data_IF_429215670809
#
_entry.id   IF_429215670809
#
_cell.length_a   1.000
_cell.length_b   1.000
_cell.length_c   1.000
_cell.angle_alpha   90.00
_cell.angle_beta   90.00
_cell.angle_gamma   90.00
#
_symmetry.space_group_name_H-M   'P 1'
#
loop_
_entity.id
_entity.type
_entity.pdbx_description
1 polymer ?
#
# COMPACT_ATOMS: atom_id res chain seq x y z
N UNK A 1 52.28 8.87 24.73
CA UNK A 1 50.82 8.35 23.85
C UNK A 1 49.31 8.67 24.41
N UNK A 2 48.65 9.90 24.13
CA UNK A 2 47.60 10.51 24.60
C UNK A 2 46.12 9.60 24.17
N UNK A 3 45.43 9.12 24.77
CA UNK A 3 43.82 8.83 24.85
C UNK A 3 43.03 10.34 24.06
N UNK A 4 42.28 9.84 23.26
CA UNK A 4 40.93 10.81 22.46
C UNK A 4 40.35 11.25 23.42
N UNK A 5 39.52 12.49 23.56
CA UNK A 5 39.11 13.05 24.51
C UNK A 5 37.38 12.59 24.24
N UNK A 6 36.42 12.51 25.40
CA UNK A 6 34.60 12.03 25.33
C UNK A 6 34.31 12.96 24.54
N UNK A 7 33.01 12.72 23.25
CA UNK A 7 32.11 13.51 22.34
C UNK A 7 30.98 13.76 23.50
N UNK A 8 30.61 14.90 23.61
CA UNK A 8 29.59 15.58 24.34
C UNK A 8 28.32 15.01 23.88
N UNK A 9 27.36 15.19 24.35
CA UNK A 9 25.91 14.36 24.16
C UNK A 9 25.11 16.20 23.60
N UNK A 10 24.23 15.73 22.58
CA UNK A 10 23.84 16.78 22.55
C UNK A 10 22.44 17.47 23.02
N UNK A 11 21.54 18.33 23.40
CA UNK A 11 20.64 18.49 24.46
C UNK A 11 19.59 19.21 23.15
N UNK A 12 18.35 18.87 23.01
CA UNK A 12 17.51 19.71 22.37
C UNK A 12 17.28 20.82 22.86
N UNK A 13 17.11 21.85 22.04
CA UNK A 13 16.81 23.27 21.90
C UNK A 13 15.08 23.40 22.22
N UNK A 14 14.42 24.15 22.87
CA UNK A 14 13.16 24.34 23.04
C UNK A 14 13.18 26.00 22.43
N UNK A 15 12.42 26.15 21.68
CA UNK A 15 11.92 27.45 21.32
C UNK A 15 10.87 27.82 21.82
N UNK A 16 10.65 28.86 22.90
CA UNK A 16 9.22 29.91 23.35
C UNK A 16 9.43 30.79 22.54
N UNK A 17 8.20 30.77 22.25
CA UNK A 17 7.21 32.34 20.67
C UNK A 17 6.43 32.80 21.97
N UNK A 18 7.31 34.33 22.09
CA UNK A 18 6.42 35.48 22.05
C UNK A 18 5.60 36.08 20.90
N UNK A 19 4.56 36.29 22.31
CA UNK A 19 3.02 37.11 20.86
C UNK A 19 3.36 38.65 20.99
N UNK A 20 2.90 38.98 19.74
CA UNK A 20 3.41 40.54 19.80
C UNK A 20 1.96 40.84 18.62
N UNK A 21 0.88 41.70 19.10
CA UNK A 21 0.10 42.30 18.26
C UNK A 21 0.35 43.77 17.89
N UNK A 22 0.04 43.60 16.50
CA UNK A 22 0.23 45.14 15.79
C UNK A 22 -1.71 45.57 15.55
N UNK A 23 -1.83 47.03 15.53
CA UNK A 23 -2.94 48.05 15.39
C UNK A 23 -3.33 48.18 13.84
N UNK A 24 -4.42 47.96 13.53
CA UNK A 24 -4.47 48.66 12.23
C UNK A 24 -4.90 50.41 12.13
N UNK A 25 -4.30 50.75 10.54
CA UNK A 25 -5.44 51.91 10.14
C UNK A 25 -5.18 51.58 8.63
N UNK A 26 -6.51 51.97 7.86
CA UNK A 26 -6.84 51.42 6.85
C UNK A 26 -7.58 52.82 5.98
N UNK A 27 -6.16 53.58 4.82
CA UNK A 27 -7.26 54.69 3.95
C UNK A 27 -8.43 53.97 2.68
N UNK A 28 -8.69 54.80 2.05
CA UNK A 28 -10.00 53.78 0.84
C UNK A 28 -9.54 54.58 -0.46
N UNK A 29 -9.39 54.02 -1.40
CA UNK A 29 -9.18 54.38 -2.81
C UNK A 29 -10.02 54.19 -3.73
N UNK A 30 -10.92 55.04 -4.50
CA UNK A 30 -11.45 55.45 -5.32
C UNK A 30 -12.30 54.23 -6.30
N UNK A 31 -13.25 54.42 -6.65
CA UNK A 31 -13.54 53.19 -7.69
C UNK A 31 -13.39 53.55 -9.69
N UNK A 32 -12.82 52.42 -10.31
CA UNK A 32 -12.49 52.78 -11.43
C UNK A 32 -14.04 52.77 -12.49
N UNK A 33 -13.97 53.33 -13.91
CA UNK A 33 -15.15 53.46 -14.63
C UNK A 33 -15.77 52.40 -15.77
N UNK A 34 -16.63 52.19 -15.79
CA UNK A 34 -17.89 51.40 -16.68
C UNK A 34 -17.35 51.40 -18.28
N UNK A 35 -17.29 50.02 -18.07
CA UNK A 35 -17.30 49.08 -19.87
C UNK A 35 -17.34 49.98 -21.63
N UNK A 36 -16.67 49.65 -22.23
CA UNK A 36 -16.87 49.38 -23.76
C UNK A 36 -16.83 48.28 -24.35
N UNK A 37 -17.99 47.83 -25.23
CA UNK A 37 -17.71 46.57 -25.68
C UNK A 37 -17.36 46.60 -26.98
N UNK A 38 -16.85 45.37 -27.33
CA UNK A 38 -16.70 45.44 -29.07
C UNK A 38 -14.89 45.07 -29.17
N UNK A 39 -15.01 43.49 -29.59
CA UNK A 39 -13.85 42.97 -30.30
C UNK A 39 -14.02 41.05 -30.87
N UNK A 40 -13.82 41.09 -31.81
CA UNK A 40 -13.54 40.24 -32.23
C UNK A 40 -13.15 38.62 -31.98
N UNK A 41 -13.40 37.50 -32.26
CA UNK A 41 -12.64 36.66 -31.65
C UNK A 41 -10.98 36.05 -32.14
N UNK A 42 -10.47 35.30 -31.77
CA UNK A 42 -8.92 35.04 -31.94
C UNK A 42 -8.87 33.41 -32.26
N UNK A 43 -8.33 32.84 -32.87
CA UNK A 43 -8.37 31.44 -32.99
C UNK A 43 -7.33 30.43 -32.36
N UNK A 44 -7.80 29.42 -31.83
CA UNK A 44 -6.83 28.40 -30.75
C UNK A 44 -5.74 28.07 -31.24
N UNK A 45 -4.81 28.56 -30.86
CA UNK A 45 -3.66 28.11 -31.10
C UNK A 45 -3.30 27.15 -29.60
N UNK A 46 -3.09 25.59 -30.23
CA UNK A 46 -2.30 24.45 -29.56
C UNK A 46 -0.87 24.79 -28.56
N UNK A 47 -1.14 24.97 -27.32
CA UNK A 47 0.43 24.49 -26.87
C UNK A 47 0.40 23.74 -25.70
N UNK A 48 1.17 23.11 -26.00
CA UNK A 48 1.30 21.59 -25.08
C UNK A 48 2.53 22.09 -24.45
N UNK A 49 2.45 22.30 -22.75
CA UNK A 49 3.65 22.38 -21.53
C UNK A 49 4.05 20.95 -21.26
N UNK A 50 5.76 20.80 -21.52
CA UNK A 50 6.52 20.06 -20.78
C UNK A 50 6.76 21.11 -20.05
N UNK A 51 6.88 20.11 -18.68
CA UNK A 51 6.98 20.50 -16.75
C UNK A 51 8.79 20.26 -16.70
N UNK A 52 9.47 21.08 -16.34
CA UNK A 52 10.77 20.66 -15.86
C UNK A 52 10.48 20.50 -14.21
N UNK A 53 10.51 20.00 -13.48
CA UNK A 53 10.68 20.23 -12.03
C UNK A 53 11.39 21.41 -11.26
N UNK A 54 10.88 22.07 -10.34
CA UNK A 54 11.48 22.97 -9.73
C UNK A 54 10.61 23.20 -8.53
N UNK A 55 11.37 23.06 -6.96
CA UNK A 55 10.88 23.13 -5.90
C UNK A 55 10.55 24.35 -5.44
N UNK A 56 9.52 25.60 -5.13
CA UNK A 56 9.41 26.38 -4.33
C UNK A 56 8.45 26.51 -3.58
N UNK A 57 9.12 26.81 -1.92
CA UNK A 57 8.67 26.97 -0.53
C UNK A 57 8.01 28.22 -0.53
N UNK A 58 6.35 28.32 -0.85
CA UNK A 58 5.72 29.44 -0.39
C UNK A 58 4.92 29.22 0.75
N UNK A 59 5.67 30.60 1.35
CA UNK A 59 5.64 31.00 3.03
C UNK A 59 3.75 30.95 2.94
N UNK A 60 3.49 30.72 4.15
CA UNK A 60 1.69 30.67 3.99
C UNK A 60 1.74 32.56 5.19
N UNK A 61 0.98 33.08 4.19
CA UNK A 61 0.39 34.47 4.45
C UNK A 61 -0.72 33.90 5.44
N UNK A 62 -0.73 34.31 6.19
CA UNK A 62 -1.95 34.75 7.28
C UNK A 62 -3.21 35.41 6.39
N UNK A 63 -3.97 34.76 6.01
CA UNK A 63 -5.39 35.03 5.26
C UNK A 63 -6.30 36.11 6.72
N UNK A 64 -6.26 37.32 6.71
CA UNK A 64 -7.15 37.91 6.94
C UNK A 64 -8.20 38.22 6.38
N UNK A 65 -9.26 37.29 7.07
CA UNK A 65 -10.96 37.87 6.55
C UNK A 65 -11.10 38.95 7.22
N UNK A 66 -11.67 40.01 5.83
CA UNK A 66 -12.12 41.33 6.06
C UNK A 66 -13.52 40.64 5.53
N UNK A 67 -14.63 40.64 6.97
CA UNK A 67 -16.17 40.63 6.02
C UNK A 67 -16.61 41.64 5.15
N UNK A 68 -17.18 41.74 4.02
CA UNK A 68 -17.68 42.79 3.23
C UNK A 68 -18.85 42.80 4.26
N UNK A 69 -19.04 44.09 4.45
CA UNK A 69 -20.74 44.91 4.60
C UNK A 69 -21.79 44.17 3.92
N UNK A 70 -22.79 43.75 4.51
CA UNK A 70 -23.92 43.19 3.34
C UNK A 70 -24.36 43.94 2.63
N UNK A 71 -24.48 43.40 1.42
CA UNK A 71 -25.17 44.16 0.89
C UNK A 71 -27.00 44.15 0.72
N UNK A 72 -27.58 44.80 0.09
CA UNK A 72 -28.96 44.75 0.61
C UNK A 72 -29.83 43.56 -0.39
N UNK A 73 -30.77 43.28 0.20
CA UNK A 73 -30.81 41.79 -0.21
C UNK A 73 -31.10 41.85 -1.50
N UNK A 74 -30.50 41.43 -2.87
CA UNK A 74 -30.92 41.38 -4.01
C UNK A 74 -31.75 40.04 -3.91
N UNK A 75 -33.03 40.15 -5.22
CA UNK A 75 -33.92 39.29 -5.17
C UNK A 75 -33.38 37.65 -5.33
N UNK A 76 -33.84 36.75 -4.91
CA UNK A 76 -33.97 35.49 -5.16
C UNK A 76 -33.52 34.43 -6.01
N UNK A 77 -33.53 35.11 -7.58
CA UNK A 77 -33.63 34.46 -8.58
C UNK A 77 -32.07 33.79 -9.43
N UNK A 78 -31.54 34.45 -8.93
CA UNK A 78 -29.94 34.40 -9.47
C UNK A 78 -28.97 33.92 -9.06
N UNK A 79 -28.98 32.78 -7.78
CA UNK A 79 -27.58 32.21 -6.89
C UNK A 79 -27.65 31.16 -8.11
N UNK A 80 -26.27 30.67 -8.44
CA UNK A 80 -25.90 29.54 -9.23
C UNK A 80 -26.34 28.13 -8.04
N UNK A 81 -26.32 26.60 -8.63
CA UNK A 81 -26.75 25.84 -7.67
C UNK A 81 -25.74 25.51 -6.82
N UNK A 82 -26.06 25.44 -5.46
CA UNK A 82 -24.83 25.60 -4.66
C UNK A 82 -24.38 23.94 -5.19
N UNK A 83 -23.62 23.26 -5.63
CA UNK A 83 -22.95 22.18 -5.99
C UNK A 83 -22.67 21.39 -4.57
N UNK A 84 -23.62 20.92 -4.04
CA UNK A 84 -22.93 19.91 -2.99
C UNK A 84 -22.58 19.00 -3.61
N UNK A 85 -21.12 18.84 -2.71
CA UNK A 85 -20.37 18.07 -2.55
C UNK A 85 -20.94 17.12 -1.75
N UNK A 86 -21.52 16.01 -2.54
CA UNK A 86 -21.78 14.54 -2.19
C UNK A 86 -20.56 14.02 -1.46
N UNK A 87 -20.55 14.21 0.17
CA UNK A 87 -20.01 13.32 0.80
C UNK A 87 -20.10 12.38 0.66
N UNK A 88 -19.66 11.37 0.15
CA UNK A 88 -20.17 9.76 0.14
C UNK A 88 -19.80 9.11 1.63
N UNK A 89 -20.82 8.78 2.73
CA UNK A 89 -20.12 8.42 3.74
C UNK A 89 -19.68 7.23 3.90
N UNK A 90 -18.72 7.08 5.15
CA UNK A 90 -18.03 5.88 4.90
C UNK A 90 -18.37 5.06 4.88
N UNK A 91 -18.19 3.87 4.08
CA UNK A 91 -18.86 2.32 4.13
C UNK A 91 -19.57 2.18 4.98
N UNK A 92 -19.27 1.87 6.05
CA UNK A 92 -19.72 1.22 7.28
C UNK A 92 -20.73 2.22 7.67
N UNK A 93 -20.67 3.43 7.77
CA UNK A 93 -22.15 4.13 7.99
C UNK A 93 -23.36 3.89 6.99
N UNK A 94 -23.08 4.28 5.55
CA UNK A 94 -23.81 3.25 5.04
C UNK A 94 -24.57 2.12 4.67
N UNK A 95 -23.88 1.06 5.45
CA UNK A 95 -23.83 -0.27 5.80
C UNK A 95 -24.96 -0.33 7.16
N UNK A 96 -24.95 0.43 8.53
CA UNK A 96 -25.58 0.01 9.42
C UNK A 96 -26.87 1.30 9.02
N UNK A 97 -26.44 2.32 8.34
CA UNK A 97 -28.03 3.50 8.16
C UNK A 97 -28.97 1.96 7.19
N UNK A 98 -28.16 1.34 5.99
CA UNK A 98 -29.05 0.13 5.21
C UNK A 98 -29.93 -0.52 5.95
N UNK A 99 -28.39 -1.65 6.93
CA UNK A 99 -29.33 -2.37 7.64
C UNK A 99 -30.12 -2.12 9.15
N UNK A 100 -29.74 -1.14 9.51
CA UNK A 100 -30.13 -0.87 11.18
C UNK A 100 -29.34 -2.00 11.90
N UNK A 101 -28.64 -2.14 11.40
CA UNK A 101 -27.62 -3.01 12.71
C UNK A 101 -26.25 -2.89 12.90
N UNK A 102 -25.56 -2.50 13.81
CA UNK A 102 -24.38 -2.37 14.59
C UNK A 102 -23.15 -2.97 13.99
N UNK A 103 -22.04 -2.10 13.86
CA UNK A 103 -20.74 -2.45 12.85
C UNK A 103 -20.35 -4.04 13.61
N UNK A 104 -20.69 -4.22 15.16
CA UNK A 104 -20.24 -5.94 15.47
C UNK A 104 -20.86 -7.10 14.56
N UNK A 105 -22.33 -6.45 14.65
CA UNK A 105 -23.19 -7.52 14.56
C UNK A 105 -23.21 -7.45 13.05
N UNK A 106 -22.93 -6.61 12.05
CA UNK A 106 -22.65 -6.66 11.03
C UNK A 106 -21.21 -7.38 10.39
N UNK A 107 -19.97 -7.23 10.97
CA UNK A 107 -18.88 -8.13 11.19
C UNK A 107 -19.18 -9.62 11.57
N UNK A 108 -19.89 -10.12 12.52
CA UNK A 108 -19.96 -10.94 13.02
C UNK A 108 -20.48 -11.94 12.86
N UNK A 109 -22.32 -11.62 12.39
CA UNK A 109 -23.67 -12.22 12.10
C UNK A 109 -23.33 -12.15 10.21
N UNK A 110 -24.37 -13.36 10.50
CA UNK A 110 -24.85 -13.34 8.82
C UNK A 110 -26.12 -12.35 8.59
N UNK A 111 -26.77 -11.62 9.74
CA UNK A 111 -27.97 -11.07 9.53
C UNK A 111 -27.67 -10.04 8.62
N UNK A 112 -26.76 -9.33 8.37
CA UNK A 112 -26.57 -8.52 7.18
C UNK A 112 -26.89 -8.99 5.88
N UNK A 113 -27.29 -10.58 5.39
CA UNK A 113 -27.24 -11.05 4.44
C UNK A 113 -26.78 -10.62 2.89
N UNK A 114 -25.04 -10.23 3.49
CA UNK A 114 -24.14 -9.61 2.56
C UNK A 114 -23.29 -11.11 2.07
N UNK A 115 -23.09 -11.20 0.51
CA UNK A 115 -21.67 -12.53 0.24
C UNK A 115 -22.77 -13.02 -1.06
N UNK A 116 -21.92 -13.89 -1.77
CA UNK A 116 -22.73 -14.49 -2.78
C UNK A 116 -23.20 -15.17 -2.49
N UNK A 117 -22.66 -16.77 -1.73
CA UNK A 117 -22.49 -17.81 -0.89
C UNK A 117 -23.01 -17.90 0.92
N UNK A 118 -24.75 -18.04 0.89
CA UNK A 118 -25.32 -18.46 1.87
C UNK A 118 -24.43 -16.98 3.28
N UNK A 119 -24.72 -15.83 2.54
CA UNK A 119 -24.52 -14.28 3.42
C UNK A 119 -23.31 -14.59 3.99
N UNK A 120 -21.94 -15.31 3.65
CA UNK A 120 -20.93 -15.34 4.63
C UNK A 120 -20.02 -14.06 4.57
N UNK A 121 -19.95 -13.37 3.64
CA UNK A 121 -19.10 -12.32 3.46
C UNK A 121 -18.41 -11.73 4.61
N UNK A 122 -19.17 -11.31 5.28
CA UNK A 122 -18.49 -11.09 6.90
C UNK A 122 -18.11 -11.71 7.95
N UNK A 123 -18.36 -12.61 8.21
CA UNK A 123 -17.44 -13.35 8.64
C UNK A 123 -16.31 -14.22 8.04
N UNK A 124 -16.09 -14.51 6.79
CA UNK A 124 -15.35 -15.19 6.14
C UNK A 124 -14.13 -13.79 5.32
N UNK A 125 -14.60 -12.47 5.49
CA UNK A 125 -13.86 -11.08 5.76
C UNK A 125 -12.86 -11.15 6.97
N UNK A 126 -13.65 -11.37 8.20
CA UNK A 126 -13.04 -11.46 9.53
C UNK A 126 -11.74 -12.93 9.58
N UNK A 127 -12.62 -13.74 8.91
CA UNK A 127 -11.39 -15.37 9.56
C UNK A 127 -10.32 -15.13 8.24
N UNK A 128 -10.43 -13.95 6.78
CA UNK A 128 -9.56 -13.84 6.17
C UNK A 128 -8.59 -12.98 6.77
N UNK A 129 -8.72 -12.06 7.15
CA UNK A 129 -8.10 -10.69 7.56
C UNK A 129 -7.15 -11.32 8.86
N UNK A 130 -7.90 -12.16 9.85
CA UNK A 130 -6.99 -13.13 10.88
C UNK A 130 -5.99 -14.02 10.42
N UNK A 131 -6.09 -14.68 9.84
CA UNK A 131 -5.42 -15.37 8.45
C UNK A 131 -4.49 -14.72 7.94
N UNK A 132 -4.46 -14.20 7.48
CA UNK A 132 -3.58 -12.98 6.89
C UNK A 132 -2.51 -12.18 7.80
N UNK A 133 -2.78 -11.79 9.01
CA UNK A 133 -2.47 -11.53 9.70
C UNK A 133 -1.27 -12.72 10.28
N UNK A 134 -1.50 -13.28 10.88
CA UNK A 134 -0.99 -14.98 11.25
C UNK A 134 0.28 -15.21 10.31
N UNK A 135 -0.08 -14.64 9.05
CA UNK A 135 0.93 -15.07 7.93
C UNK A 135 1.97 -13.89 7.80
N UNK A 136 1.36 -13.06 8.04
CA UNK A 136 1.99 -11.80 7.96
C UNK A 136 3.01 -11.76 8.67
N UNK A 137 2.54 -11.93 10.29
CA UNK A 137 3.27 -11.69 11.66
C UNK A 137 4.69 -13.43 11.24
N UNK A 138 4.05 -13.90 10.86
CA UNK A 138 5.04 -15.32 10.85
C UNK A 138 5.75 -15.22 9.92
N UNK A 139 5.93 -13.99 8.93
CA UNK A 139 6.81 -13.78 7.67
C UNK A 139 7.48 -13.49 7.86
N UNK A 140 7.42 -12.07 8.93
CA UNK A 140 8.49 -11.20 9.41
C UNK A 140 10.22 -12.04 9.38
N UNK A 141 10.86 -10.79 9.13
CA UNK A 141 12.36 -11.42 9.46
C UNK A 141 13.03 -11.81 10.55
N UNK A 142 12.26 -11.41 11.70
CA UNK A 142 12.23 -11.79 13.20
C UNK A 142 11.89 -13.31 13.18
N UNK A 143 10.71 -13.60 12.63
CA UNK A 143 10.32 -14.84 13.31
C UNK A 143 11.24 -15.99 11.80
N UNK A 144 11.16 -15.69 10.67
CA UNK A 144 12.16 -16.45 9.91
C UNK A 144 13.48 -16.61 10.33
N UNK A 145 14.08 -15.55 10.69
CA UNK A 145 15.24 -15.33 11.22
C UNK A 145 16.02 -16.10 12.86
N UNK A 146 14.58 -16.69 13.77
CA UNK A 146 14.39 -16.58 15.29
C UNK A 146 15.67 -18.28 15.38
N UNK A 147 15.29 -18.77 14.32
CA UNK A 147 16.07 -20.41 14.36
C UNK A 147 13.92 -21.22 13.87
N UNK A 148 13.77 -20.97 14.34
CA UNK A 148 11.89 -21.55 14.10
C UNK A 148 11.36 -21.56 12.71
N UNK A 149 12.09 -21.53 12.05
CA UNK A 149 11.85 -21.53 10.39
C UNK A 149 10.14 -22.34 10.09
N UNK A 150 10.21 -23.73 10.35
CA UNK A 150 8.96 -24.43 11.02
C UNK A 150 7.51 -23.61 11.13
N UNK A 151 7.81 -22.54 11.64
CA UNK A 151 6.74 -21.84 12.22
C UNK A 151 6.19 -20.67 10.63
N UNK A 152 6.96 -20.67 10.36
CA UNK A 152 6.98 -19.43 9.13
C UNK A 152 6.58 -20.75 8.52
N UNK A 153 7.24 -21.49 7.69
CA UNK A 153 6.03 -22.78 6.73
C UNK A 153 5.11 -23.21 6.87
N UNK A 154 4.74 -23.92 8.37
CA UNK A 154 3.18 -24.08 8.81
C UNK A 154 2.39 -22.91 8.62
N UNK A 155 2.66 -21.88 8.89
CA UNK A 155 1.35 -21.02 9.06
C UNK A 155 1.18 -19.88 7.45
N UNK A 156 2.35 -20.51 6.36
CA UNK A 156 2.57 -19.70 4.86
C UNK A 156 1.37 -20.54 4.56
N UNK A 157 1.45 -22.02 4.68
CA UNK A 157 0.68 -22.67 4.25
C UNK A 157 -0.97 -23.08 4.46
N UNK A 158 -1.26 -21.51 5.09
CA UNK A 158 -2.58 -21.07 5.60
C UNK A 158 -3.31 -20.80 4.45
N UNK A 159 -2.27 -20.22 3.17
CA UNK A 159 -2.38 -19.76 1.93
C UNK A 159 -3.41 -21.02 1.35
N UNK A 160 -3.67 -22.30 1.50
CA UNK A 160 -4.45 -22.82 1.36
C UNK A 160 -5.75 -22.74 2.09
N UNK A 161 -6.52 -22.60 3.22
CA UNK A 161 -7.52 -22.71 3.47
C UNK A 161 -8.17 -20.73 2.73
N UNK A 162 -6.86 -19.72 3.27
CA UNK A 162 -7.01 -18.69 2.52
C UNK A 162 -8.00 -18.53 1.13
N UNK A 163 -7.08 -18.89 0.41
CA UNK A 163 -7.59 -19.04 -1.23
C UNK A 163 -9.33 -19.47 -1.10
N UNK A 164 -9.23 -20.78 -0.21
CA UNK A 164 -10.63 -21.50 -0.46
C UNK A 164 -11.58 -20.21 0.00
N UNK A 165 -11.18 -19.74 1.31
CA UNK A 165 -12.14 -18.50 1.89
C UNK A 165 -12.24 -17.37 0.70
N UNK A 166 -11.20 -16.94 -0.05
CA UNK A 166 -11.07 -16.00 -0.57
C UNK A 166 -12.75 -16.42 -1.82
N UNK A 167 -12.52 -17.39 -2.26
CA UNK A 167 -13.24 -17.84 -3.43
C UNK A 167 -15.05 -17.51 -2.84
N UNK A 168 -15.08 -18.09 -1.60
CA UNK A 168 -16.28 -17.94 -0.36
C UNK A 168 -16.79 -16.80 -0.54
N UNK A 169 -15.59 -15.95 0.02
CA UNK A 169 -16.05 -15.08 -0.09
C UNK A 169 -16.48 -13.51 -0.93
N UNK A 170 -15.91 -13.75 -2.35
CA UNK A 170 -15.85 -13.16 -3.69
C UNK A 170 -15.96 -13.91 -4.80
N UNK A 171 -17.16 -13.42 -5.46
CA UNK A 171 -18.22 -13.71 -6.59
C UNK A 171 -17.13 -14.04 -7.49
N UNK A 172 -16.53 -12.84 -7.55
CA UNK A 172 -15.68 -13.05 -9.21
C UNK A 172 -14.20 -13.33 -8.53
N UNK A 173 -13.76 -13.54 -7.28
CA UNK A 173 -12.26 -14.19 -7.42
C UNK A 173 -11.82 -15.14 -8.59
N UNK A 174 -12.46 -16.21 -8.48
CA UNK A 174 -11.63 -17.05 -9.48
C UNK A 174 -11.75 -16.52 -10.62
N UNK A 175 -11.81 -15.53 -11.78
CA UNK A 175 -11.25 -14.98 -13.03
C UNK A 175 -10.18 -14.48 -12.86
N UNK A 176 -9.54 -13.82 -11.44
CA UNK A 176 -8.35 -13.33 -11.42
C UNK A 176 -7.33 -14.75 -10.83
N UNK A 177 -8.05 -15.66 -10.52
CA UNK A 177 -6.99 -17.26 -9.99
C UNK A 177 -6.50 -18.00 -11.51
N UNK A 178 -8.15 -17.73 -12.28
CA UNK A 178 -7.45 -18.49 -13.76
C UNK A 178 -5.67 -18.61 -13.85
N UNK A 179 -5.78 -17.49 -14.30
CA UNK A 179 -4.22 -17.26 -14.69
C UNK A 179 -3.15 -17.36 -14.01
N UNK A 180 -2.91 -17.01 -12.50
CA UNK A 180 -1.83 -17.59 -12.15
C UNK A 180 -1.71 -18.77 -11.79
N UNK A 181 -2.75 -19.63 -11.69
CA UNK A 181 -3.04 -20.78 -11.15
C UNK A 181 -2.06 -21.41 -12.69
N UNK A 182 -2.99 -20.79 -13.66
CA UNK A 182 -2.44 -21.95 -15.27
C UNK A 182 -0.93 -21.57 -15.28
N UNK A 183 -0.43 -20.77 -15.16
CA UNK A 183 0.64 -20.27 -14.80
C UNK A 183 1.81 -21.30 -14.12
N UNK A 184 1.33 -21.14 -12.63
CA UNK A 184 2.26 -22.28 -11.64
C UNK A 184 1.90 -23.54 -11.47
N UNK A 185 0.99 -23.97 -12.23
CA UNK A 185 0.55 -25.39 -12.90
C UNK A 185 1.33 -25.79 -14.18
N UNK A 186 2.31 -24.90 -14.97
CA UNK A 186 3.13 -24.82 -16.39
C UNK A 186 4.22 -24.79 -15.59
N UNK A 187 4.77 -24.06 -14.97
CA UNK A 187 5.79 -24.00 -14.29
C UNK A 187 6.18 -25.35 -13.73
N UNK A 188 5.52 -25.53 -12.81
CA UNK A 188 5.52 -27.14 -11.83
C UNK A 188 5.60 -28.12 -13.07
N UNK A 189 4.87 -28.12 -13.68
CA UNK A 189 4.62 -29.26 -15.14
C UNK A 189 6.12 -29.36 -15.81
N UNK A 190 6.69 -28.14 -16.83
CA UNK A 190 8.14 -28.24 -16.99
C UNK A 190 9.13 -28.66 -16.16
N UNK A 191 8.98 -28.11 -14.44
CA UNK A 191 10.25 -28.74 -13.43
C UNK A 191 9.55 -30.02 -12.74
N UNK A 192 8.67 -30.64 -13.14
CA UNK A 192 8.62 -32.10 -12.80
C UNK A 192 9.24 -32.98 -14.30
N UNK A 193 9.39 -32.52 -14.90
CA UNK A 193 9.81 -32.94 -16.41
C UNK A 193 11.62 -32.73 -16.16
N UNK A 194 11.83 -31.65 -15.87
CA UNK A 194 12.99 -31.19 -15.51
C UNK A 194 14.48 -31.71 -14.06
N UNK A 195 13.30 -32.37 -13.36
CA UNK A 195 13.78 -32.36 -12.06
C UNK A 195 14.04 -33.75 -12.47
N UNK A 196 15.47 -33.89 -12.63
CA UNK A 196 16.32 -35.13 -12.95
C UNK A 196 17.74 -35.25 -12.32
N UNK A 197 17.39 -36.89 -11.46
CA UNK A 197 18.56 -36.86 -10.37
C UNK A 197 19.22 -36.36 -9.48
N UNK A 198 19.67 -37.75 -7.89
CA UNK A 198 20.08 -37.32 -7.49
C UNK A 198 21.75 -36.82 -7.18
N UNK A 199 22.52 -36.15 -7.32
CA UNK A 199 23.91 -35.97 -6.50
C UNK A 199 24.66 -36.39 -5.37
N UNK A 200 25.67 -36.49 -5.09
CA UNK A 200 26.47 -36.95 -4.03
C UNK A 200 27.44 -35.69 -3.58
N UNK A 201 27.14 -34.60 -2.45
CA UNK A 201 28.16 -34.24 -2.27
C UNK A 201 29.24 -34.45 -1.61
N UNK A 202 30.38 -34.31 -2.26
CA UNK A 202 31.73 -34.61 -2.11
C UNK A 202 32.82 -33.90 -1.07
N UNK A 203 32.66 -32.75 -1.54
CA UNK A 203 32.70 -31.41 0.33
C UNK A 203 32.48 -30.35 0.13
N UNK A 204 32.38 -30.60 1.92
CA UNK A 204 31.78 -28.84 1.98
C UNK A 204 33.18 -28.15 2.63
N UNK A 205 33.31 -26.81 2.08
CA UNK A 205 34.03 -26.35 3.05
C UNK A 205 33.74 -24.62 3.56
N UNK A 206 33.68 -24.57 4.74
CA UNK A 206 33.74 -23.18 5.23
C UNK A 206 34.98 -22.01 4.85
N UNK A 207 34.26 -20.98 4.10
CA UNK A 207 35.31 -19.89 3.79
C UNK A 207 35.38 -18.70 5.27
N UNK A 208 36.33 -18.21 5.23
CA UNK A 208 36.16 -16.96 6.75
C UNK A 208 35.77 -15.68 6.13
N UNK A 209 34.94 -15.86 5.13
CA UNK A 209 34.27 -14.53 4.43
C UNK A 209 32.72 -14.92 4.51
N UNK A 210 31.73 -15.81 5.61
CA UNK A 210 30.50 -16.38 5.80
C UNK A 210 29.71 -17.00 4.16
N UNK A 211 31.25 -17.55 3.55
CA UNK A 211 30.50 -18.67 1.95
C UNK A 211 31.16 -20.30 2.14
N UNK A 212 29.97 -20.79 1.86
CA UNK A 212 30.31 -22.10 1.92
C UNK A 212 30.38 -22.42 0.96
N UNK A 213 31.62 -23.57 0.43
CA UNK A 213 31.98 -24.01 -0.64
C UNK A 213 31.33 -25.47 -1.17
N UNK A 214 30.51 -25.54 -1.60
CA UNK A 214 30.13 -26.89 -1.98
C UNK A 214 30.52 -27.73 -3.75
N UNK A 215 31.15 -28.98 -3.12
CA UNK A 215 31.62 -29.43 -4.51
C UNK A 215 30.59 -31.02 -5.09
N UNK A 216 29.89 -30.93 -5.63
CA UNK A 216 28.76 -32.07 -5.97
C UNK A 216 29.33 -32.45 -6.94
N UNK A 217 29.79 -33.83 -6.72
CA UNK A 217 29.50 -34.82 -8.32
C UNK A 217 28.64 -34.22 -9.28
N UNK A 218 29.40 -34.38 -10.32
CA UNK A 218 28.46 -34.01 -11.72
C UNK A 218 27.85 -35.27 -12.01
N UNK A 219 26.65 -35.03 -12.27
CA UNK A 219 25.52 -35.97 -12.74
C UNK A 219 26.10 -36.48 -14.16
N UNK A 220 25.00 -37.45 -14.40
CA UNK A 220 25.76 -38.37 -15.62
C UNK A 220 24.95 -37.32 -16.68
N UNK A 221 25.93 -36.72 -17.95
CA UNK A 221 24.77 -36.29 -18.79
C UNK A 221 24.44 -35.11 -18.67
N UNK A 222 25.12 -34.26 -17.58
CA UNK A 222 24.95 -33.24 -17.34
C UNK A 222 26.06 -31.73 -18.37
N UNK A 223 25.16 -31.12 -18.96
CA UNK A 223 25.93 -30.76 -19.74
C UNK A 223 25.64 -28.84 -18.53
N UNK A 224 26.74 -28.33 -18.95
CA UNK A 224 27.16 -26.77 -18.53
C UNK A 224 27.50 -25.63 -19.39
N UNK A 225 27.12 -24.52 -19.26
CA UNK A 225 28.29 -23.23 -19.88
C UNK A 225 28.15 -22.13 -18.75
N UNK A 226 29.65 -21.53 -19.02
CA UNK A 226 29.56 -20.67 -17.85
C UNK A 226 28.36 -19.55 -17.86
N UNK A 227 28.17 -19.42 -16.64
CA UNK A 227 27.09 -18.35 -16.26
C UNK A 227 25.34 -19.28 -15.84
N UNK A 228 25.90 -20.55 -16.12
CA UNK A 228 24.39 -21.50 -15.87
C UNK A 228 24.63 -21.28 -14.70
N UNK A 229 23.13 -21.41 -13.71
CA UNK A 229 22.79 -22.23 -12.07
C UNK A 229 22.45 -23.10 -12.45
N UNK A 230 21.78 -23.63 -11.28
CA UNK A 230 21.44 -24.76 -10.72
C UNK A 230 20.82 -24.84 -9.32
N UNK A 231 19.09 -25.06 -9.25
CA UNK A 231 18.55 -25.46 -7.98
C UNK A 231 18.72 -26.36 -7.04
N UNK A 232 19.26 -26.43 -5.90
CA UNK A 232 20.03 -27.76 -5.26
C UNK A 232 19.13 -28.04 -3.99
N UNK A 233 18.39 -28.96 -4.44
CA UNK A 233 17.51 -29.55 -3.23
C UNK A 233 18.30 -30.55 -2.23
N UNK A 234 18.58 -29.49 -0.48
CA UNK A 234 19.20 -30.42 0.08
C UNK A 234 17.64 -30.75 1.25
N UNK A 235 17.81 -32.05 1.61
CA UNK A 235 16.58 -32.65 2.14
C UNK A 235 17.01 -32.57 3.51
N UNK A 236 18.27 -32.20 4.00
CA UNK A 236 18.79 -32.35 5.36
C UNK A 236 18.63 -30.79 6.04
N UNK A 237 18.18 -29.96 5.32
CA UNK A 237 17.99 -28.62 5.72
C UNK A 237 16.95 -28.25 5.30
N UNK A 238 16.33 -28.59 3.97
CA UNK A 238 14.85 -28.26 3.51
C UNK A 238 14.41 -29.47 3.64
N UNK A 239 13.46 -29.82 5.14
CA UNK A 239 12.79 -31.04 5.37
C UNK A 239 11.28 -30.91 4.96
N UNK A 240 11.13 -29.89 4.54
CA UNK A 240 9.80 -29.54 4.41
C UNK A 240 9.59 -28.36 2.14
#
# INVERSE_FOLDING_TARGET
>A
PHAPPPTAPLTPAIHILHLLHPSHTCHPYPPPPTALSHLPPIPSTSYTPLTPATHTLHLLHPSHTCHPHAPPPTPLSHLPPTRSTSYSPPTTLWLTERTNLTVPRILFTTDAKLGWIGHLAPLTGVILDIILIIMVVASRPFVRRSGYFQTFYWTHKLYVPYYILTFIHAPNFWKWLVVPVAIFLAETFVTYIRSRGGSTITRVSLLPSAVTQLVIKKPPGFKFKPGDYVYIKIPAIAKY
#
